data_IF_994247535926
#
_entry.id   IF_994247535926
#
_cell.length_a   1.000
_cell.length_b   1.000
_cell.length_c   1.000
_cell.angle_alpha   90.00
_cell.angle_beta   90.00
_cell.angle_gamma   90.00
#
_symmetry.space_group_name_H-M   'P 1'
#
loop_
_entity.id
_entity.type
_entity.pdbx_description
1 polymer ?
#
# COMPACT_ATOMS: atom_id res chain seq x y z
N UNK A 1 -3.06 11.13 -8.43
CA UNK A 1 -4.30 11.13 -8.27
C UNK A 1 -5.04 10.26 -8.00
N UNK A 2 -4.65 8.68 -8.61
CA UNK A 2 -5.38 7.90 -7.57
C UNK A 2 -5.06 7.27 -6.22
N UNK A 3 -4.27 7.60 -5.80
CA UNK A 3 -4.02 7.62 -4.19
C UNK A 3 -4.54 8.92 -3.54
N UNK A 4 -4.70 9.82 -4.31
CA UNK A 4 -5.27 10.62 -3.57
C UNK A 4 -6.57 10.71 -3.10
N UNK A 5 -7.52 10.19 -4.26
CA UNK A 5 -8.50 9.92 -4.35
C UNK A 5 -9.47 8.59 -2.99
N UNK A 6 -7.99 7.48 -2.72
CA UNK A 6 -8.20 6.63 -2.00
C UNK A 6 -8.18 7.06 -0.50
N UNK A 7 -7.29 7.87 -0.62
CA UNK A 7 -7.01 8.99 1.04
C UNK A 7 -8.12 9.49 1.64
N UNK A 8 -9.12 10.30 0.34
CA UNK A 8 -10.37 11.02 0.05
C UNK A 8 -11.03 10.41 0.54
N UNK A 9 -11.56 8.69 0.63
CA UNK A 9 -12.35 7.65 0.47
C UNK A 9 -13.61 7.31 -0.86
N UNK A 10 -13.30 8.41 -2.09
CA UNK A 10 -13.82 8.38 -3.19
C UNK A 10 -13.76 7.09 -4.02
N UNK A 11 -12.35 6.52 -4.20
CA UNK A 11 -12.02 5.40 -4.82
C UNK A 11 -11.44 4.44 -4.31
N UNK A 12 -12.35 2.61 -4.11
CA UNK A 12 -11.78 1.82 -3.47
C UNK A 12 -10.53 1.12 -4.13
N UNK A 13 -9.97 0.45 -3.30
CA UNK A 13 -9.23 -0.50 -3.83
C UNK A 13 -9.40 -1.78 -3.95
N UNK A 14 -9.54 -2.56 -4.94
CA UNK A 14 -10.12 -4.00 -4.95
C UNK A 14 -8.93 -4.70 -4.50
N UNK A 15 -9.31 -5.48 -3.55
CA UNK A 15 -8.94 -6.67 -2.17
C UNK A 15 -8.93 -8.03 -3.43
N UNK A 16 -8.10 -8.34 -3.93
CA UNK A 16 -7.63 -9.95 -4.95
C UNK A 16 -7.18 -10.91 -4.42
N UNK A 17 -6.23 -10.99 -3.67
CA UNK A 17 -6.32 -11.99 -2.22
C UNK A 17 -6.36 -12.13 -1.35
N UNK A 18 -6.53 -10.75 -0.64
CA UNK A 18 -6.62 -11.20 0.88
C UNK A 18 -8.33 -10.30 0.92
N UNK A 19 -9.46 -11.33 0.70
CA UNK A 19 -10.47 -10.83 0.22
C UNK A 19 -11.66 -11.47 1.13
N UNK A 20 -11.79 -11.93 2.11
CA UNK A 20 -12.36 -12.83 3.07
C UNK A 20 -13.21 -12.10 3.92
N UNK A 21 -14.05 -11.91 4.29
CA UNK A 21 -15.22 -10.87 4.92
C UNK A 21 -15.12 -9.32 4.60
N UNK A 22 -14.82 -9.07 3.70
CA UNK A 22 -14.37 -8.01 3.09
C UNK A 22 -15.84 -7.10 2.20
N UNK A 23 -16.41 -6.52 2.70
CA UNK A 23 -17.75 -5.78 1.99
C UNK A 23 -17.96 -5.32 0.49
N UNK A 24 -18.59 -6.04 -0.06
CA UNK A 24 -19.19 -5.51 -1.47
C UNK A 24 -19.27 -4.06 -1.74
N UNK A 25 -18.10 -3.77 -2.61
CA UNK A 25 -18.56 -2.45 -2.86
C UNK A 25 -18.39 -2.28 -4.90
N UNK A 26 -18.54 -0.83 -5.43
CA UNK A 26 -19.07 -0.26 -7.06
C UNK A 26 -17.85 0.11 -7.00
N UNK A 27 -16.96 -0.44 -7.71
CA UNK A 27 -15.72 0.04 -8.43
C UNK A 27 -15.68 0.04 -9.69
N UNK A 28 -14.70 0.47 -10.65
CA UNK A 28 -14.18 0.65 -12.03
C UNK A 28 -13.74 -0.81 -12.93
N UNK A 29 -12.77 -1.58 -11.59
CA UNK A 29 -12.70 -3.01 -11.86
C UNK A 29 -13.79 -3.83 -11.53
N UNK A 30 -14.34 -4.88 -12.62
CA UNK A 30 -14.33 -5.89 -12.37
C UNK A 30 -14.81 -6.91 -11.34
N UNK A 31 -14.85 -6.21 -9.97
CA UNK A 31 -14.36 -7.05 -8.61
C UNK A 31 -15.59 -6.43 -7.76
N UNK A 32 -15.84 -7.76 -6.87
CA UNK A 32 -16.64 -7.47 -5.95
C UNK A 32 -16.23 -6.59 -4.47
N UNK A 33 -14.89 -7.41 -4.23
CA UNK A 33 -14.37 -6.93 -3.03
C UNK A 33 -13.47 -5.46 -2.70
N UNK A 34 -13.55 -4.56 -2.39
CA UNK A 34 -13.16 -3.24 -1.96
C UNK A 34 -13.16 -2.85 -0.75
N UNK A 35 -12.02 -2.28 -0.08
CA UNK A 35 -11.82 -0.93 0.50
C UNK A 35 -10.87 0.11 0.84
N UNK A 36 -11.05 1.08 1.37
CA UNK A 36 -9.86 2.34 1.40
C UNK A 36 -9.11 2.03 2.38
N UNK A 37 -7.74 1.81 1.77
CA UNK A 37 -6.66 1.43 2.70
C UNK A 37 -6.05 2.98 3.30
N UNK A 38 -6.37 3.50 3.92
CA UNK A 38 -5.91 5.32 3.67
C UNK A 38 -4.70 5.05 4.63
N UNK A 39 -4.15 4.19 5.21
CA UNK A 39 -2.88 4.13 6.12
C UNK A 39 -1.51 4.10 4.87
N UNK A 40 -2.40 2.99 4.13
CA UNK A 40 -1.37 2.47 3.11
C UNK A 40 -0.94 3.67 1.90
N UNK A 41 -2.20 4.26 1.31
CA UNK A 41 -2.05 4.93 0.45
C UNK A 41 -1.40 6.17 0.94
N UNK A 42 -1.22 6.74 2.25
CA UNK A 42 -0.49 7.69 2.10
C UNK A 42 1.14 7.65 2.41
N UNK A 43 0.96 6.33 2.77
CA UNK A 43 2.82 5.97 2.97
C UNK A 43 3.29 5.59 1.48
N UNK A 44 2.50 5.13 0.30
CA UNK A 44 3.02 4.58 -0.97
C UNK A 44 3.07 5.99 -1.77
N UNK A 45 2.15 7.27 -1.30
CA UNK A 45 2.07 8.55 -1.90
C UNK A 45 3.00 9.11 -2.09
N UNK A 46 3.58 8.89 -0.05
CA UNK A 46 5.15 9.93 0.26
C UNK A 46 6.17 9.35 -0.61
N UNK A 47 5.91 7.74 -0.73
CA UNK A 47 7.25 6.78 -1.24
C UNK A 47 7.12 7.23 -2.90
N UNK A 48 6.25 7.59 -3.56
CA UNK A 48 6.26 8.57 -4.76
C UNK A 48 6.66 9.27 -5.02
N UNK A 49 6.26 10.37 -4.06
CA UNK A 49 6.90 12.06 -3.53
C UNK A 49 8.58 11.69 -3.76
N UNK A 50 9.01 11.34 -3.20
CA UNK A 50 10.74 10.43 -2.36
C UNK A 50 10.97 10.05 -4.30
N UNK A 51 10.28 9.02 -4.59
CA UNK A 51 10.64 8.70 -6.00
C UNK A 51 10.92 9.86 -6.92
N UNK A 52 10.02 10.65 -7.44
CA UNK A 52 9.94 12.18 -8.24
C UNK A 52 11.34 12.99 -7.54
N UNK A 53 11.43 13.36 -6.65
CA UNK A 53 12.33 14.51 -5.94
C UNK A 53 14.03 13.34 -6.37
N UNK A 54 13.91 12.32 -6.49
CA UNK A 54 14.92 11.45 -6.76
C UNK A 54 15.05 11.58 -7.73
N UNK A 55 14.08 11.24 -9.04
CA UNK A 55 14.24 11.75 -10.61
C UNK A 55 14.55 12.69 -11.22
N UNK A 56 14.38 13.88 -10.48
CA UNK A 56 14.52 15.20 -11.02
C UNK A 56 15.82 15.43 -10.24
N UNK A 57 16.37 14.98 -9.08
CA UNK A 57 17.55 15.40 -8.62
C UNK A 57 19.07 14.06 -9.48
N UNK A 58 18.26 13.26 -10.19
CA UNK A 58 19.36 12.70 -11.28
C UNK A 58 19.03 13.29 -12.84
N UNK A 59 18.39 14.17 -12.71
CA UNK A 59 18.16 15.01 -14.37
C UNK A 59 16.97 13.60 -15.39
N UNK A 60 16.13 13.02 -14.92
CA UNK A 60 15.29 12.61 -15.56
C UNK A 60 13.85 13.58 -15.88
N UNK A 61 13.38 13.41 -16.67
CA UNK A 61 12.19 14.00 -17.06
C UNK A 61 10.91 13.59 -15.69
N UNK A 62 10.24 14.25 -15.09
CA UNK A 62 9.39 13.09 -14.23
C UNK A 62 8.06 13.09 -14.95
N UNK A 63 7.76 14.37 -16.00
CA UNK A 63 6.48 13.62 -16.79
C UNK A 63 6.34 12.28 -17.39
N UNK A 64 7.79 11.93 -17.70
CA UNK A 64 7.66 10.92 -18.65
C UNK A 64 8.16 9.43 -17.83
N UNK A 65 8.23 9.82 -16.69
CA UNK A 65 8.91 8.49 -15.45
C UNK A 65 7.65 7.77 -15.52
N UNK A 66 7.71 6.33 -15.73
CA UNK A 66 6.67 5.03 -15.78
C UNK A 66 7.02 4.68 -14.29
N UNK A 67 6.64 3.93 -13.76
CA UNK A 67 6.64 3.27 -12.50
C UNK A 67 6.67 1.60 -13.16
N UNK A 68 7.83 0.75 -13.32
CA UNK A 68 8.21 -0.20 -14.25
C UNK A 68 7.84 -2.06 -12.95
N UNK A 69 8.49 -1.39 -11.62
CA UNK A 69 8.79 -2.62 -10.88
C UNK A 69 8.02 -1.71 -9.50
N UNK A 70 6.81 -2.74 -8.96
CA UNK A 70 6.15 -2.16 -7.72
C UNK A 70 6.06 -3.39 -6.68
N UNK A 71 6.80 -3.39 -5.95
CA UNK A 71 6.42 -4.32 -4.61
C UNK A 71 6.38 -4.55 -3.47
N UNK A 72 5.52 -5.34 -2.67
CA UNK A 72 5.50 -5.04 -0.92
C UNK A 72 6.07 -6.43 -0.47
N UNK A 73 7.50 -6.67 0.62
CA UNK A 73 8.00 -7.80 0.96
C UNK A 73 7.62 -7.39 2.75
N UNK A 74 7.18 -8.83 3.21
CA UNK A 74 7.03 -8.98 4.36
C UNK A 74 8.69 -8.58 5.29
N UNK A 75 8.32 -7.76 6.15
CA UNK A 75 9.74 -7.62 6.96
C UNK A 75 9.23 -7.90 8.50
N UNK A 76 10.06 -7.60 9.59
CA UNK A 76 9.99 -8.00 10.61
C UNK A 76 8.91 -7.87 10.88
N UNK A 77 8.77 -8.78 12.55
CA UNK A 77 7.94 -8.83 13.19
C UNK A 77 8.17 -8.22 14.04
N UNK A 78 7.31 -7.33 14.73
CA UNK A 78 7.31 -7.12 16.33
C UNK A 78 6.54 -7.63 17.18
N UNK A 79 7.39 -8.33 18.19
CA UNK A 79 6.64 -9.41 18.65
C UNK A 79 5.80 -8.84 20.20
N UNK A 80 4.77 -9.31 20.15
CA UNK A 80 3.64 -8.70 21.43
C UNK A 80 2.98 -9.94 22.48
N UNK A 81 2.50 -9.72 23.04
CA UNK A 81 1.73 -11.07 23.85
C UNK A 81 0.50 -10.07 24.48
N UNK A 82 -0.86 -10.45 24.50
CA UNK A 82 -1.85 -10.28 24.75
C UNK A 82 -2.38 -11.31 25.88
N UNK A 83 -2.68 -10.58 27.44
CA UNK A 83 -3.35 -11.90 28.17
C UNK A 83 -4.74 -11.87 27.74
N UNK A 84 -4.72 -13.26 28.13
CA UNK A 84 -6.31 -14.04 27.94
C UNK A 84 -6.70 -14.55 28.93
N UNK A 85 -8.10 -15.05 29.36
CA UNK A 85 -8.68 -15.67 30.14
C UNK A 85 -8.10 -16.76 30.48
N UNK A 86 -8.23 -17.10 31.96
CA UNK A 86 -7.30 -18.20 32.73
C UNK A 86 -5.70 -17.95 33.08
N UNK A 87 -5.08 -16.76 32.57
CA UNK A 87 -3.90 -16.64 32.98
C UNK A 87 -3.47 -17.09 31.71
N UNK A 88 -3.87 -17.51 30.75
CA UNK A 88 -2.83 -17.57 28.97
C UNK A 88 -2.44 -16.16 28.73
N UNK A 89 -1.50 -16.56 28.04
CA UNK A 89 -0.88 -14.94 26.83
C UNK A 89 -0.97 -15.42 25.38
N UNK A 90 -1.47 -14.89 24.28
CA UNK A 90 -1.59 -15.30 22.61
C UNK A 90 -0.70 -14.03 22.06
N UNK A 91 0.11 -14.63 21.28
CA UNK A 91 0.66 -13.99 20.03
C UNK A 91 -0.07 -12.82 19.71
N UNK A 92 0.50 -11.43 19.81
CA UNK A 92 -0.48 -10.25 19.15
C UNK A 92 0.93 -9.56 18.33
N UNK A 93 1.54 -10.18 16.81
CA UNK A 93 2.55 -9.59 16.08
C UNK A 93 1.88 -8.97 15.37
N UNK A 94 2.85 -7.23 15.28
CA UNK A 94 2.78 -6.84 14.13
C UNK A 94 3.89 -6.76 13.07
N UNK A 95 3.60 -6.65 12.08
CA UNK A 95 4.12 -7.43 11.12
C UNK A 95 4.41 -5.96 10.07
N UNK A 96 6.09 -5.40 10.16
CA UNK A 96 6.19 -4.53 9.35
C UNK A 96 6.40 -5.23 7.74
N UNK A 97 6.82 -3.84 7.30
CA UNK A 97 6.25 -4.33 5.45
C UNK A 97 7.62 -3.36 4.69
N UNK A 98 8.07 -3.81 4.17
CA UNK A 98 9.21 -3.01 2.57
C UNK A 98 8.34 -2.94 1.81
N UNK A 99 8.58 -1.95 0.95
CA UNK A 99 7.87 -1.49 -0.40
C UNK A 99 9.20 -0.89 -1.16
N UNK A 100 9.22 -1.71 -2.65
CA UNK A 100 10.19 -1.09 -3.35
C UNK A 100 9.62 -0.78 -4.58
N UNK A 101 10.18 0.37 -5.43
CA UNK A 101 9.35 0.55 -6.29
C UNK A 101 10.74 1.91 -7.71
N UNK A 102 10.62 1.27 -8.60
CA UNK A 102 11.18 1.66 -9.94
C UNK A 102 10.70 2.09 -10.58
N UNK A 103 11.06 3.92 -10.81
CA UNK A 103 11.08 4.01 -12.28
C UNK A 103 12.00 4.22 -12.92
N UNK A 104 11.38 4.38 -14.36
CA UNK A 104 12.25 4.35 -15.61
C UNK A 104 11.36 5.44 -16.54
N UNK A 105 12.55 6.04 -17.21
CA UNK A 105 12.17 7.20 -17.89
C UNK A 105 11.51 6.54 -19.29
N UNK A 106 10.58 6.43 -19.53
CA UNK A 106 10.15 6.23 -20.95
C UNK A 106 10.69 7.35 -22.23
N UNK A 107 11.26 6.79 -23.10
CA UNK A 107 11.77 7.26 -24.09
C UNK A 107 10.99 8.03 -25.02
#
# INVERSE_FOLDING_TARGET
RFLEEITKMKRPVPFKRYKKEVPHRRMDEKWYAGRYPVKAAKRILRLLEELEANAEYKGMDAENLVIIHAASQRGRKIRKYIPRAFGRATPYFETLTHVELVGYEAT
#
